data_IF_553500817291
#
_entry.id   IF_553500817291
#
_cell.length_a   1.000
_cell.length_b   1.000
_cell.length_c   1.000
_cell.angle_alpha   90.00
_cell.angle_beta   90.00
_cell.angle_gamma   90.00
#
_symmetry.space_group_name_H-M   'P 1'
#
loop_
_entity.id
_entity.type
_entity.pdbx_description
1 polymer ?
#
# COMPACT_ATOMS: atom_id res chain seq x y z
N UNK A 1 43.75 23.78 30.77
CA UNK A 1 43.45 22.65 30.69
C UNK A 1 42.57 21.26 31.77
N UNK A 2 41.23 21.63 31.59
CA UNK A 2 40.18 20.87 32.52
C UNK A 2 39.58 19.96 31.36
N UNK A 3 39.32 18.93 30.97
CA UNK A 3 38.47 18.34 30.04
C UNK A 3 37.44 17.83 31.23
N UNK A 4 36.14 18.77 31.03
CA UNK A 4 35.25 18.11 31.40
C UNK A 4 34.29 17.12 30.52
N UNK A 5 33.90 15.96 30.46
CA UNK A 5 33.34 14.95 29.58
C UNK A 5 31.81 15.41 29.77
N UNK A 6 31.82 15.44 28.48
CA UNK A 6 30.04 15.63 28.10
C UNK A 6 29.48 14.80 27.74
N UNK A 7 28.43 14.03 28.85
CA UNK A 7 27.34 12.88 29.23
C UNK A 7 26.84 12.88 27.21
N UNK A 8 27.48 11.66 26.49
CA UNK A 8 26.88 11.54 25.31
C UNK A 8 24.70 11.00 25.67
N UNK A 9 24.41 12.06 25.44
CA UNK A 9 22.54 11.78 25.92
C UNK A 9 22.46 10.84 24.35
N UNK A 10 22.28 9.79 23.81
CA UNK A 10 21.69 8.43 23.11
C UNK A 10 20.24 9.40 22.76
N UNK A 11 19.87 10.52 22.39
CA UNK A 11 18.77 10.88 21.32
C UNK A 11 18.31 9.77 20.93
N UNK A 12 17.17 8.93 21.57
CA UNK A 12 16.65 7.90 21.28
C UNK A 12 16.01 8.79 19.75
N UNK A 13 15.83 8.48 18.49
CA UNK A 13 15.08 9.16 17.40
C UNK A 13 13.63 9.43 17.37
N UNK A 14 12.99 10.04 17.45
CA UNK A 14 11.05 10.44 17.90
C UNK A 14 10.82 9.36 16.35
N UNK A 15 10.18 8.05 16.63
CA UNK A 15 9.42 7.41 15.65
C UNK A 15 8.49 8.38 15.71
N UNK A 16 8.07 9.03 14.52
CA UNK A 16 6.63 9.80 14.23
C UNK A 16 5.97 9.30 15.02
N UNK A 17 4.94 10.65 16.05
CA UNK A 17 3.94 9.96 17.21
C UNK A 17 2.63 9.13 16.73
N UNK A 18 2.16 7.94 16.98
CA UNK A 18 1.29 7.26 16.18
C UNK A 18 0.36 7.87 16.05
N UNK A 19 0.06 8.74 16.91
CA UNK A 19 -1.18 9.80 16.86
C UNK A 19 -1.27 10.49 15.98
N UNK A 20 -0.26 11.44 15.66
CA UNK A 20 0.11 12.08 14.45
C UNK A 20 -0.43 11.58 12.87
N UNK A 21 -0.53 10.03 12.60
CA UNK A 21 -0.69 9.78 11.23
C UNK A 21 -2.27 9.66 11.49
N UNK A 22 -2.87 9.10 13.02
CA UNK A 22 -4.47 9.07 12.68
C UNK A 22 -4.64 10.32 13.13
N UNK A 23 -4.64 11.21 13.30
CA UNK A 23 -5.02 12.75 12.72
C UNK A 23 -5.11 12.98 11.70
N UNK A 24 -3.75 12.80 11.07
CA UNK A 24 -3.49 13.00 9.73
C UNK A 24 -4.47 12.33 8.52
N UNK A 25 -4.61 11.11 8.98
CA UNK A 25 -6.05 9.91 7.83
C UNK A 25 -7.45 10.61 8.22
N UNK A 26 -7.47 11.56 9.48
CA UNK A 26 -9.12 12.26 9.64
C UNK A 26 -9.11 13.54 9.16
N UNK A 27 -8.10 14.21 8.36
CA UNK A 27 -8.20 15.28 7.11
C UNK A 27 -9.25 15.21 6.42
N UNK A 28 -9.65 16.20 6.29
CA UNK A 28 -10.51 16.18 5.06
C UNK A 28 -10.35 15.45 3.39
N UNK A 29 -11.11 14.95 2.81
CA UNK A 29 -10.72 14.61 1.64
C UNK A 29 -11.32 14.93 0.80
N UNK A 30 -10.60 15.75 -0.14
CA UNK A 30 -11.14 16.88 -1.45
C UNK A 30 -10.84 16.61 -2.56
N UNK A 31 -10.44 15.21 -3.19
CA UNK A 31 -10.37 14.68 -4.20
C UNK A 31 -10.27 15.54 -5.94
N UNK A 32 -9.58 16.54 -6.18
CA UNK A 32 -9.86 17.59 -6.81
C UNK A 32 -9.45 17.37 -8.24
N UNK A 33 -8.83 15.83 -8.03
CA UNK A 33 -9.04 15.18 -9.27
C UNK A 33 -9.65 14.34 -9.87
N UNK A 34 -10.69 13.79 -9.42
CA UNK A 34 -11.91 13.16 -9.42
C UNK A 34 -11.22 11.18 -9.41
N UNK A 35 -9.95 11.20 -8.54
CA UNK A 35 -9.29 10.01 -8.73
C UNK A 35 -10.08 8.34 -8.02
N UNK A 36 -10.72 9.22 -7.20
CA UNK A 36 -11.89 8.07 -7.00
C UNK A 36 -12.84 7.49 -7.20
N UNK A 37 -13.62 8.63 -8.44
CA UNK A 37 -13.81 7.72 -9.21
C UNK A 37 -13.60 7.18 -10.63
N UNK A 38 -12.39 7.52 -11.15
CA UNK A 38 -11.55 6.92 -11.88
C UNK A 38 -11.47 5.27 -11.46
N UNK A 39 -10.73 5.21 -10.10
CA UNK A 39 -10.40 3.84 -9.57
C UNK A 39 -11.45 2.77 -9.60
N UNK A 40 -13.22 3.55 -9.07
CA UNK A 40 -14.12 3.18 -8.87
C UNK A 40 -14.79 2.60 -10.87
N UNK A 41 -14.60 3.17 -11.67
CA UNK A 41 -14.30 3.17 -13.16
C UNK A 41 -13.04 2.54 -13.77
N UNK A 42 -12.29 1.73 -13.04
CA UNK A 42 -11.33 1.34 -13.64
C UNK A 42 -11.83 -0.39 -12.85
N UNK A 43 -12.22 -0.29 -11.33
CA UNK A 43 -12.55 -1.80 -10.38
C UNK A 43 -13.71 -2.30 -11.46
N UNK A 44 -14.84 -1.49 -11.35
CA UNK A 44 -16.21 -1.76 -12.29
C UNK A 44 -15.72 -2.22 -13.97
N UNK A 45 -15.17 -1.88 -14.69
CA UNK A 45 -14.58 -2.30 -15.69
C UNK A 45 -13.67 -3.41 -16.27
N UNK A 46 -12.63 -3.61 -14.56
CA UNK A 46 -11.84 -5.25 -14.25
C UNK A 46 -13.06 -5.66 -14.27
N UNK A 47 -13.77 -5.55 -13.15
CA UNK A 47 -14.92 -6.92 -12.92
C UNK A 47 -15.66 -7.52 -13.75
N UNK A 48 -15.39 -6.82 -14.66
CA UNK A 48 -16.72 -7.49 -15.78
C UNK A 48 -15.65 -8.12 -16.60
N UNK A 49 -14.58 -8.44 -16.83
CA UNK A 49 -13.93 -9.09 -17.78
C UNK A 49 -13.24 -10.47 -17.10
N UNK A 50 -13.79 -10.75 -16.06
CA UNK A 50 -13.38 -11.95 -15.25
C UNK A 50 -13.44 -13.34 -15.96
N UNK A 51 -14.10 -13.44 -17.29
CA UNK A 51 -13.69 -14.49 -18.19
C UNK A 51 -12.63 -14.86 -18.46
N UNK A 52 -11.57 -13.46 -19.12
CA UNK A 52 -10.26 -13.30 -19.78
C UNK A 52 -9.17 -12.76 -18.72
N UNK A 53 -9.64 -12.48 -17.12
CA UNK A 53 -8.58 -11.63 -16.42
C UNK A 53 -8.72 -12.47 -14.88
N UNK A 54 -7.90 -12.40 -14.32
CA UNK A 54 -8.12 -12.80 -12.54
C UNK A 54 -9.23 -11.53 -11.81
N UNK A 55 -9.89 -11.90 -11.27
CA UNK A 55 -10.89 -11.09 -10.54
C UNK A 55 -10.12 -10.23 -9.15
N UNK A 56 -8.99 -9.49 -9.59
CA UNK A 56 -8.22 -8.52 -8.89
C UNK A 56 -7.63 -7.57 -9.44
N UNK A 57 -7.57 -6.34 -9.35
CA UNK A 57 -6.75 -5.37 -9.66
C UNK A 57 -5.58 -4.91 -8.58
N UNK A 58 -4.60 -5.09 -9.08
CA UNK A 58 -3.45 -3.95 -8.24
C UNK A 58 -3.30 -2.79 -8.47
N UNK A 59 -3.34 -2.07 -7.06
CA UNK A 59 -3.60 -0.80 -7.10
C UNK A 59 -2.25 -0.27 -6.20
N UNK A 60 -1.15 0.37 -7.32
CA UNK A 60 0.38 0.56 -6.62
C UNK A 60 0.57 1.93 -6.87
N UNK A 61 1.53 2.39 -5.77
CA UNK A 61 2.45 3.59 -5.80
C UNK A 61 3.15 2.93 -4.43
N UNK A 62 4.54 3.87 -4.31
CA UNK A 62 4.87 3.69 -2.74
C UNK A 62 3.94 5.11 -2.12
N UNK A 63 4.97 4.73 -1.03
CA UNK A 63 4.15 5.36 0.14
C UNK A 63 3.89 7.23 0.36
N UNK A 64 2.66 7.64 0.48
CA UNK A 64 2.44 8.87 0.90
C UNK A 64 1.24 9.31 -0.43
N UNK A 65 1.21 8.84 -1.53
CA UNK A 65 -0.16 9.16 -2.37
C UNK A 65 -1.09 9.07 -1.82
N UNK A 66 -1.55 8.41 -0.67
CA UNK A 66 -2.85 8.36 -0.26
C UNK A 66 -3.68 7.14 -0.76
N UNK A 67 -3.28 6.15 -1.55
CA UNK A 67 -3.96 4.97 -1.93
C UNK A 67 -4.82 4.50 -0.62
N UNK A 68 -4.15 4.36 0.72
CA UNK A 68 -5.43 3.90 1.87
C UNK A 68 -6.77 4.83 1.86
N UNK A 69 -6.17 6.23 2.02
CA UNK A 69 -7.63 6.44 1.83
C UNK A 69 -8.12 6.57 0.72
N UNK A 70 -7.60 6.90 -0.56
CA UNK A 70 -8.33 6.61 -1.54
C UNK A 70 -9.44 5.06 -1.30
N UNK A 71 -8.91 4.26 -0.96
CA UNK A 71 -9.63 3.11 -0.86
C UNK A 71 -10.90 3.21 0.07
N UNK A 72 -10.66 3.86 1.29
CA UNK A 72 -11.74 4.08 2.19
C UNK A 72 -12.75 4.91 1.66
N UNK A 73 -12.11 5.62 1.35
CA UNK A 73 -13.05 6.91 0.02
C UNK A 73 -13.92 6.06 -1.06
N UNK A 74 -13.39 5.24 -1.76
CA UNK A 74 -13.99 4.63 -2.34
C UNK A 74 -15.19 3.42 -1.90
N UNK A 75 -14.48 2.99 -0.95
CA UNK A 75 -15.66 2.35 0.23
C UNK A 75 -16.65 2.67 0.88
N UNK A 76 -17.08 4.04 0.62
CA UNK A 76 -17.76 4.74 1.53
C UNK A 76 -19.26 4.24 0.33
N UNK A 77 -19.02 3.68 -0.65
CA UNK A 77 -20.37 3.52 -1.86
C UNK A 77 -20.52 2.26 -2.42
N UNK A 78 -19.27 1.57 -2.09
CA UNK A 78 -19.81 0.32 -2.58
C UNK A 78 -20.10 -0.81 -1.54
N UNK A 79 -20.57 -2.27 -1.31
CA UNK A 79 -20.60 -3.18 -0.86
C UNK A 79 -19.09 -3.89 -0.69
N UNK A 80 -18.30 -3.99 0.23
CA UNK A 80 -16.84 -3.90 0.58
C UNK A 80 -16.70 -4.65 2.14
N UNK A 81 -15.66 -5.72 1.75
CA UNK A 81 -14.89 -5.84 3.16
C UNK A 81 -13.08 -5.88 3.08
N UNK A 82 -12.84 -4.94 3.91
CA UNK A 82 -11.36 -4.28 4.34
C UNK A 82 -10.67 -5.18 5.24
N UNK A 83 -9.51 -5.79 4.88
CA UNK A 83 -8.26 -7.02 5.13
C UNK A 83 -7.40 -6.10 4.86
N UNK A 84 -6.24 -5.88 5.97
CA UNK A 84 -5.12 -5.70 6.33
C UNK A 84 -4.15 -6.42 6.85
N UNK A 85 -3.13 -6.98 6.26
CA UNK A 85 -2.60 -7.52 6.67
C UNK A 85 -1.30 -7.10 7.25
N UNK A 86 -1.11 -6.20 7.83
CA UNK A 86 -0.04 -5.14 9.12
C UNK A 86 -0.03 -6.41 10.10
N UNK A 87 1.44 -6.35 11.02
CA UNK A 87 1.90 -6.93 11.67
C UNK A 87 0.84 -5.87 13.30
N UNK A 88 0.51 -7.02 13.87
CA UNK A 88 0.24 -5.90 14.70
C UNK A 88 1.02 -5.10 15.78
N UNK A 89 2.41 -5.74 15.52
CA UNK A 89 3.46 -4.94 16.22
C UNK A 89 4.40 -3.36 15.71
N UNK A 90 3.26 -3.69 14.44
CA UNK A 90 4.56 -2.82 13.63
C UNK A 90 3.50 -0.99 13.82
N UNK A 91 4.46 -0.34 13.79
CA UNK A 91 3.93 1.21 14.06
C UNK A 91 3.07 1.62 12.79
N UNK A 92 2.95 0.95 11.97
CA UNK A 92 1.89 1.41 10.75
C UNK A 92 0.36 1.91 10.70
N UNK A 93 0.28 2.44 10.15
CA UNK A 93 -1.19 3.08 9.68
C UNK A 93 -1.74 2.64 8.45
N UNK A 94 -2.88 1.83 7.94
CA UNK A 94 -4.04 1.18 8.65
C UNK A 94 -3.27 0.37 9.78
N UNK A 95 -4.76 0.55 10.55
CA UNK A 95 -4.56 -0.91 11.66
C UNK A 95 -4.57 -1.84 11.00
N UNK A 96 -4.06 -3.54 11.59
CA UNK A 96 -4.09 -4.62 10.69
C UNK A 96 -5.38 -4.86 11.60
N UNK A 97 -6.28 -5.95 10.74
CA UNK A 97 -7.86 -6.61 10.52
C UNK A 97 -7.80 -7.40 11.45
N UNK A 98 -8.48 -7.30 12.52
CA UNK A 98 -8.87 -7.97 13.47
C UNK A 98 -8.51 -9.89 13.11
N UNK A 99 -7.55 -10.63 13.84
CA UNK A 99 -7.09 -11.87 13.66
C UNK A 99 -6.48 -11.66 12.17
N UNK A 100 -6.44 -11.11 11.52
CA UNK A 100 -4.99 -10.84 10.43
C UNK A 100 -4.08 -12.14 10.09
N UNK A 101 -3.43 -12.40 11.19
CA UNK A 101 -2.53 -13.49 11.55
C UNK A 101 -2.86 -14.63 11.23
N UNK A 102 -4.40 -15.02 12.05
CA UNK A 102 -4.74 -16.33 11.88
C UNK A 102 -4.90 -16.57 10.19
N UNK A 103 -5.48 -15.64 9.80
CA UNK A 103 -6.05 -15.69 7.99
C UNK A 103 -4.58 -15.95 7.47
N UNK A 104 -3.27 -15.60 7.82
CA UNK A 104 -2.83 -15.14 7.13
C UNK A 104 -1.69 -16.77 7.05
N UNK A 105 -1.66 -17.27 8.47
CA UNK A 105 -1.68 -18.38 8.54
C UNK A 105 -1.91 -19.22 8.16
N UNK A 106 -3.46 -19.42 8.25
CA UNK A 106 -4.10 -20.53 7.34
C UNK A 106 -3.65 -20.36 5.83
N UNK A 107 -4.06 -19.51 5.67
CA UNK A 107 -3.58 -19.08 3.87
C UNK A 107 -1.75 -19.56 3.55
N UNK A 108 -1.08 -19.60 4.44
CA UNK A 108 0.36 -19.76 4.16
C UNK A 108 0.07 -21.49 4.16
N UNK A 109 -0.60 -22.10 4.77
CA UNK A 109 -0.35 -23.23 5.39
C UNK A 109 -0.31 -24.46 4.40
N UNK A 110 -1.23 -24.12 3.29
CA UNK A 110 -1.00 -24.86 1.74
C UNK A 110 0.39 -25.18 1.23
N UNK A 111 0.65 -26.48 1.16
CA UNK A 111 2.03 -26.74 0.44
C UNK A 111 1.62 -26.88 -0.99
N UNK A 112 1.05 -26.80 -1.66
CA UNK A 112 0.73 -26.48 -2.95
C UNK A 112 -0.19 -25.61 -3.36
N UNK A 113 -0.48 -24.47 -4.37
CA UNK A 113 -1.07 -23.47 -4.80
C UNK A 113 -2.71 -24.14 -4.82
N UNK A 114 -2.76 -25.49 -4.96
CA UNK A 114 -4.63 -25.74 -4.88
C UNK A 114 -5.02 -26.11 -3.60
N UNK A 115 -3.75 -26.51 -3.09
CA UNK A 115 -4.65 -26.71 -1.51
C UNK A 115 -4.52 -25.05 -0.67
N UNK A 116 -3.69 -24.04 -0.88
CA UNK A 116 -3.83 -22.30 -1.11
C UNK A 116 -5.24 -22.31 -1.53
N UNK A 117 -5.52 -22.74 -2.89
CA UNK A 117 -6.66 -22.45 -3.25
C UNK A 117 -7.71 -22.63 -2.89
N UNK A 118 -8.25 -24.16 -1.54
CA UNK A 118 -9.07 -24.64 -1.58
C UNK A 118 -9.19 -23.57 0.12
N UNK A 119 -8.29 -23.10 0.89
CA UNK A 119 -8.37 -22.83 2.18
C UNK A 119 -8.64 -21.00 1.71
N UNK A 120 -8.01 -20.77 0.80
CA UNK A 120 -8.61 -19.67 0.60
C UNK A 120 -10.13 -19.18 -0.01
N UNK A 121 -10.61 -20.18 -0.99
CA UNK A 121 -12.03 -20.26 -1.21
C UNK A 121 -13.00 -20.10 -0.22
N UNK A 122 -12.56 -21.02 1.16
CA UNK A 122 -12.95 -21.30 2.45
C UNK A 122 -12.93 -19.95 3.11
N UNK A 123 -12.06 -18.97 3.16
CA UNK A 123 -12.02 -17.99 3.80
C UNK A 123 -12.61 -16.89 3.06
N UNK A 124 -12.85 -16.59 1.97
CA UNK A 124 -13.96 -15.67 0.89
C UNK A 124 -15.01 -16.22 1.00
N UNK A 125 -15.35 -17.50 1.28
CA UNK A 125 -16.75 -17.39 1.35
C UNK A 125 -17.45 -17.29 2.63
N UNK A 126 -16.66 -17.57 3.89
CA UNK A 126 -17.33 -17.26 5.12
C UNK A 126 -17.30 -16.01 4.73
N UNK A 127 -16.37 -15.07 4.58
CA UNK A 127 -16.34 -13.57 4.30
C UNK A 127 -17.73 -13.18 3.48
N UNK A 128 -18.07 -13.18 2.97
CA UNK A 128 -19.26 -13.16 2.02
C UNK A 128 -20.41 -13.75 2.97
N UNK A 129 -20.77 -15.14 3.43
CA UNK A 129 -22.05 -15.53 3.83
C UNK A 129 -21.53 -14.47 5.19
N UNK A 130 -20.61 -13.99 5.73
CA UNK A 130 -21.15 -13.25 7.24
C UNK A 130 -21.45 -11.82 6.74
N UNK A 131 -20.87 -11.13 5.61
CA UNK A 131 -21.31 -10.07 5.78
C UNK A 131 -22.55 -9.87 4.99
N UNK A 132 -22.74 -10.83 4.26
CA UNK A 132 -24.81 -10.64 3.77
C UNK A 132 -25.75 -10.77 4.99
N UNK A 133 -25.07 -11.95 6.25
CA UNK A 133 -25.88 -11.77 7.42
C UNK A 133 -25.42 -10.77 8.52
N UNK A 134 -24.80 -9.76 8.52
CA UNK A 134 -24.65 -9.03 9.15
C UNK A 134 -25.25 -7.57 8.52
N UNK A 135 -25.65 -7.76 7.13
CA UNK A 135 -25.97 -6.02 6.95
C UNK A 135 -27.36 -6.21 7.23
N UNK A 136 -28.06 -7.33 7.73
CA UNK A 136 -29.42 -7.66 7.89
C UNK A 136 -29.39 -7.50 9.46
N UNK A 137 -27.90 -7.70 10.47
CA UNK A 137 -28.44 -7.12 11.62
C UNK A 137 -28.12 -5.91 12.49
N UNK A 138 -28.98 -5.53 13.30
CA UNK A 138 -27.82 -4.13 14.26
C UNK A 138 -26.80 -4.28 14.33
N UNK A 139 -25.94 -5.75 14.90
CA UNK A 139 -24.78 -5.83 15.64
C UNK A 139 -23.64 -5.25 14.52
N UNK A 140 -22.81 -3.98 15.10
CA UNK A 140 -21.73 -3.87 13.43
C UNK A 140 -20.39 -3.49 14.51
N UNK A 141 -19.80 -4.22 15.08
CA UNK A 141 -18.72 -4.54 16.06
C UNK A 141 -17.63 -5.16 14.86
N UNK A 142 -16.91 -4.71 14.10
CA UNK A 142 -15.33 -5.42 13.83
C UNK A 142 -15.31 -6.50 13.89
N UNK A 143 -15.00 -6.54 15.41
CA UNK A 143 -14.06 -7.69 16.13
C UNK A 143 -15.38 -9.10 16.23
N UNK A 144 -16.67 -8.48 16.40
CA UNK A 144 -17.64 -10.06 16.13
C UNK A 144 -17.73 -10.56 14.49
N UNK A 145 -17.62 -9.56 13.67
CA UNK A 145 -17.30 -9.62 12.52
C UNK A 145 -16.61 -10.71 11.80
N UNK A 146 -15.69 -10.52 12.45
CA UNK A 146 -13.96 -11.24 12.59
C UNK A 146 -14.13 -13.29 12.98
N UNK A 147 -14.97 -12.89 14.21
CA UNK A 147 -15.33 -13.93 14.92
C UNK A 147 -16.04 -14.73 13.96
N UNK A 148 -16.88 -14.32 13.76
CA UNK A 148 -18.26 -14.87 13.19
C UNK A 148 -17.17 -15.61 12.05
N UNK A 149 -16.61 -14.32 10.90
CA UNK A 149 -15.99 -15.57 9.66
C UNK A 149 -15.11 -16.24 10.10
N UNK A 150 -14.55 -16.63 11.34
CA UNK A 150 -13.46 -17.41 11.72
C UNK A 150 -14.44 -18.73 11.97
N UNK A 151 -15.48 -18.65 12.31
CA UNK A 151 -16.05 -19.70 13.06
C UNK A 151 -17.31 -20.83 11.52
N UNK A 152 -17.33 -19.73 10.56
CA UNK A 152 -17.85 -20.11 9.78
C UNK A 152 -16.94 -20.98 8.82
N UNK A 153 -15.93 -20.58 9.00
CA UNK A 153 -14.37 -20.68 8.11
C UNK A 153 -14.77 -22.53 8.54
N UNK A 154 -14.67 -22.83 9.50
CA UNK A 154 -14.72 -24.22 10.43
C UNK A 154 -16.40 -25.02 10.04
N UNK A 155 -17.26 -24.53 9.62
CA UNK A 155 -18.54 -25.22 9.32
C UNK A 155 -19.05 -25.58 7.82
N UNK A 156 -18.27 -25.01 6.69
CA UNK A 156 -18.57 -24.91 5.08
C UNK A 156 -20.16 -25.31 5.11
N UNK A 157 -20.37 -24.30 5.14
CA UNK A 157 -22.08 -24.02 4.26
C UNK A 157 -21.47 -24.17 2.67
N UNK A 158 -22.65 -24.07 1.84
CA UNK A 158 -22.40 -23.88 0.49
C UNK A 158 -23.50 -22.10 0.22
N UNK A 159 -23.19 -21.66 -0.67
CA UNK A 159 -23.38 -20.37 -1.04
C UNK A 159 -24.11 -20.19 -2.21
N UNK A 160 -25.42 -19.53 -2.03
CA UNK A 160 -26.33 -19.23 -3.16
C UNK A 160 -25.47 -17.94 -3.73
N UNK A 161 -25.31 -17.61 -5.39
CA UNK A 161 -24.78 -16.96 -5.85
C UNK A 161 -24.78 -15.27 -5.25
N UNK A 162 -24.33 -14.18 -4.69
CA UNK A 162 -24.37 -13.41 -3.69
C UNK A 162 -24.88 -12.23 -4.97
N UNK A 163 -25.73 -11.58 -4.10
CA UNK A 163 -26.95 -10.40 -4.79
C UNK A 163 -26.36 -9.43 -5.44
N UNK A 164 -25.65 -8.87 -5.15
CA UNK A 164 -24.42 -8.19 -5.36
C UNK A 164 -23.05 -8.04 -5.71
N UNK A 165 -22.24 -7.44 -6.73
CA UNK A 165 -20.77 -7.42 -6.28
C UNK A 165 -19.79 -6.96 -4.83
N UNK A 166 -19.08 -7.78 -4.53
CA UNK A 166 -18.53 -7.55 -2.92
C UNK A 166 -17.18 -7.11 -3.18
N UNK A 167 -16.51 -5.79 -2.81
CA UNK A 167 -15.16 -5.21 -3.22
C UNK A 167 -14.06 -5.88 -2.04
N UNK A 168 -13.25 -7.13 -2.25
CA UNK A 168 -12.26 -6.99 -1.14
C UNK A 168 -11.47 -6.11 -0.99
N UNK A 169 -10.90 -5.66 -0.45
CA UNK A 169 -9.44 -4.42 -0.21
C UNK A 169 -8.35 -5.22 0.37
N UNK A 170 -7.87 -5.21 -0.24
CA UNK A 170 -6.65 -6.42 0.68
C UNK A 170 -5.30 -5.47 0.63
N UNK A 171 -5.28 -4.93 2.13
CA UNK A 171 -3.83 -3.90 1.89
C UNK A 171 -2.93 -4.95 2.56
N UNK A 172 -1.33 -4.29 2.18
CA UNK A 172 -0.52 -5.24 2.71
C UNK A 172 -0.66 -6.35 2.16
N UNK A 173 -0.59 -6.82 0.76
CA UNK A 173 -0.88 -7.79 0.09
C UNK A 173 0.62 -8.67 -0.28
N UNK A 174 1.25 -8.34 0.25
CA UNK A 174 2.76 -8.77 -0.29
C UNK A 174 3.17 -9.58 1.19
N UNK A 175 2.61 -9.66 2.24
CA UNK A 175 2.32 -10.21 3.43
C UNK A 175 2.08 -11.80 3.09
N UNK A 176 1.23 -11.86 1.85
CA UNK A 176 0.75 -13.33 1.35
C UNK A 176 1.60 -14.27 0.54
N UNK A 177 3.23 -13.55 0.15
CA UNK A 177 3.91 -14.12 -0.45
C UNK A 177 5.07 -14.55 1.02
N UNK A 178 5.62 -15.43 -0.06
CA UNK A 178 6.86 -16.26 1.29
C UNK A 178 7.59 -15.55 0.94
N UNK A 179 8.34 -14.73 2.22
CA UNK A 179 10.05 -14.56 2.22
C UNK A 179 10.99 -14.82 2.53
N UNK A 180 10.27 -15.32 3.76
CA UNK A 180 11.33 -16.24 4.83
C UNK A 180 12.05 -17.44 4.23
N UNK A 181 12.18 -17.67 3.45
CA UNK A 181 12.93 -19.52 2.85
C UNK A 181 13.49 -18.55 1.68
N UNK A 182 14.10 -18.04 1.21
CA UNK A 182 15.16 -17.31 -0.04
C UNK A 182 15.69 -18.55 -0.92
N UNK A 183 15.70 -20.15 -0.72
CA UNK A 183 15.87 -21.46 -1.28
C UNK A 183 14.65 -21.82 -1.98
N UNK A 184 13.59 -21.27 -1.17
CA UNK A 184 12.30 -21.54 -2.03
C UNK A 184 12.07 -21.08 -3.52
N UNK A 185 11.93 -21.81 -4.82
CA UNK A 185 11.39 -21.24 -5.74
C UNK A 185 9.95 -20.35 -5.77
N UNK A 186 10.31 -19.35 -7.06
CA UNK A 186 8.89 -18.78 -6.87
C UNK A 186 7.65 -19.09 -7.12
N UNK A 187 7.44 -20.20 -7.36
CA UNK A 187 6.57 -20.92 -7.75
C UNK A 187 6.07 -20.83 -5.87
N UNK A 188 6.68 -21.64 -5.03
CA UNK A 188 6.81 -22.32 -3.80
C UNK A 188 6.67 -20.81 -2.82
N UNK A 189 6.85 -19.74 -3.07
CA UNK A 189 7.00 -18.40 -2.40
C UNK A 189 5.48 -17.55 -2.81
N UNK A 190 5.08 -17.95 -3.94
CA UNK A 190 4.25 -17.53 -3.75
C UNK A 190 2.64 -18.05 -3.94
N UNK A 191 3.02 -19.46 -3.57
CA UNK A 191 1.57 -20.40 -3.52
C UNK A 191 0.46 -19.82 -2.87
N UNK A 192 0.05 -18.98 -1.67
CA UNK A 192 -0.65 -18.41 -0.94
C UNK A 192 -1.85 -17.44 -1.75
N UNK A 193 -0.66 -16.30 -2.42
CA UNK A 193 -1.13 -15.30 -3.50
C UNK A 193 -2.44 -15.87 -4.25
N UNK A 194 -0.89 -16.70 -5.14
CA UNK A 194 -1.93 -17.89 -6.58
C UNK A 194 -2.93 -17.81 -6.24
N UNK A 195 -2.94 -19.20 -4.51
CA UNK A 195 -4.22 -19.62 -4.14
C UNK A 195 -5.42 -18.44 -3.66
N UNK A 196 -4.99 -17.55 -3.96
CA UNK A 196 -6.19 -16.34 -3.15
C UNK A 196 -6.34 -16.23 -4.76
N UNK A 197 -5.96 -15.14 -5.47
CA UNK A 197 -6.19 -15.37 -7.24
C UNK A 197 -6.83 -16.29 -7.58
N UNK A 198 -6.92 -17.23 -7.69
CA UNK A 198 -7.75 -18.36 -8.03
C UNK A 198 -9.06 -18.67 -7.29
N UNK A 199 -9.03 -18.30 -6.28
CA UNK A 199 -10.18 -18.51 -5.20
C UNK A 199 -10.89 -17.42 -5.65
N UNK A 200 -10.21 -16.21 -6.11
CA UNK A 200 -11.26 -15.02 -6.23
C UNK A 200 -11.86 -15.19 -7.53
N UNK A 201 -11.20 -16.06 -8.64
CA UNK A 201 -11.43 -16.66 -9.95
C UNK A 201 -13.10 -17.18 -9.90
N UNK A 202 -13.18 -18.23 -8.98
CA UNK A 202 -14.33 -19.03 -8.68
C UNK A 202 -15.78 -18.51 -8.19
N UNK A 203 -15.80 -17.17 -7.75
CA UNK A 203 -16.87 -16.39 -7.74
C UNK A 203 -16.89 -15.82 -8.76
N UNK A 204 -16.50 -15.69 -9.97
CA UNK A 204 -17.14 -14.56 -10.91
C UNK A 204 -17.01 -13.27 -10.89
N UNK A 205 -18.41 -12.94 -11.37
CA UNK A 205 -18.90 -11.21 -11.31
C UNK A 205 -19.34 -11.24 -9.73
N UNK A 206 -19.00 -11.86 -9.05
CA UNK A 206 -19.67 -11.82 -7.57
C UNK A 206 -19.06 -11.14 -6.73
N UNK A 207 -17.55 -11.53 -6.58
CA UNK A 207 -16.91 -10.95 -5.89
C UNK A 207 -15.69 -10.08 -6.36
N UNK A 208 -14.68 -9.30 -6.25
CA UNK A 208 -13.56 -8.52 -6.96
C UNK A 208 -12.48 -8.18 -5.87
N UNK A 209 -11.00 -8.24 -6.24
CA UNK A 209 -10.35 -8.23 -4.63
C UNK A 209 -9.99 -6.68 -5.46
N UNK A 210 -9.04 -6.01 -4.48
CA UNK A 210 -7.96 -4.79 -4.83
C UNK A 210 -7.07 -4.48 -4.14
N UNK A 211 -6.04 -5.00 -4.54
CA UNK A 211 -4.58 -5.65 -3.54
C UNK A 211 -3.78 -4.45 -4.01
N UNK A 212 -3.32 -3.74 -2.63
CA UNK A 212 -2.72 -2.68 -2.46
C UNK A 212 -1.06 -3.25 -1.50
N UNK A 213 -0.25 -2.58 -1.71
CA UNK A 213 1.22 -2.39 -1.14
C UNK A 213 2.19 -1.17 -0.94
N UNK A 214 2.73 -0.80 0.36
CA UNK A 214 2.94 0.40 0.38
C UNK A 214 4.69 0.08 -0.22
N UNK A 215 5.05 -1.03 0.19
CA UNK A 215 6.46 -1.56 -0.05
C UNK A 215 6.99 -2.96 -0.49
N UNK A 216 5.98 -3.20 -1.62
CA UNK A 216 6.68 -4.63 -2.84
C UNK A 216 7.17 -4.29 -4.08
N UNK A 217 7.44 -4.63 -4.66
CA UNK A 217 7.39 -4.80 -5.76
C UNK A 217 6.38 -5.49 -6.70
N UNK A 218 6.08 -3.96 -7.98
CA UNK A 218 4.68 -4.65 -8.68
C UNK A 218 4.53 -5.96 -9.30
N UNK A 219 5.62 -6.70 -9.47
CA UNK A 219 5.94 -7.69 -10.08
C UNK A 219 5.73 -8.61 -8.84
N UNK A 220 5.20 -8.57 -7.57
CA UNK A 220 4.87 -9.45 -6.71
C UNK A 220 3.14 -9.63 -6.57
N UNK A 221 2.56 -8.79 -7.06
CA UNK A 221 1.39 -8.18 -7.22
C UNK A 221 -0.09 -8.60 -8.63
N UNK A 222 1.02 -8.01 -9.71
CA UNK A 222 1.08 -8.19 -11.06
C UNK A 222 2.25 -8.57 -11.58
N UNK A 223 2.20 -9.94 -11.50
CA UNK A 223 3.38 -10.77 -11.99
C UNK A 223 3.24 -10.51 -13.46
N UNK A 224 4.30 -10.49 -14.69
CA UNK A 224 4.70 -10.80 -15.94
C UNK A 224 3.60 -12.42 -16.21
N UNK A 225 3.37 -12.33 -17.82
CA UNK A 225 3.50 -13.69 -18.09
C UNK A 225 3.63 -14.48 -18.23
N UNK A 226 5.24 -14.01 -18.63
CA UNK A 226 6.23 -15.37 -18.32
C UNK A 226 6.45 -15.43 -17.10
N UNK A 227 6.53 -15.24 -16.18
CA UNK A 227 6.42 -15.36 -14.90
C UNK A 227 5.49 -15.99 -13.99
N UNK A 228 4.11 -16.08 -14.74
CA UNK A 228 3.08 -16.66 -14.15
C UNK A 228 3.23 -17.83 -15.26
N UNK A 229 3.54 -18.73 -14.86
CA UNK A 229 4.01 -20.22 -15.60
C UNK A 229 2.01 -20.75 -15.07
N UNK A 230 1.40 -20.35 -14.53
CA UNK A 230 0.12 -21.02 -14.58
C UNK A 230 -0.76 -19.97 -15.11
N UNK A 231 -0.88 -19.12 -15.62
CA UNK A 231 -1.93 -18.73 -16.59
C UNK A 231 -1.99 -19.45 -17.86
N UNK A 232 -0.60 -20.21 -18.58
CA UNK A 232 -0.84 -21.45 -19.10
C UNK A 232 -1.90 -22.28 -19.18
N UNK A 233 -2.53 -22.12 -17.88
CA UNK A 233 -3.38 -23.48 -17.79
C UNK A 233 -4.69 -22.71 -17.73
N UNK A 234 -5.18 -21.69 -17.51
CA UNK A 234 -6.55 -21.02 -17.43
C UNK A 234 -6.79 -19.99 -18.11
N UNK A 235 -5.70 -19.77 -19.38
CA UNK A 235 -5.97 -18.41 -19.92
C UNK A 235 -6.30 -17.25 -19.87
N UNK A 236 -5.85 -16.86 -18.34
CA UNK A 236 -6.45 -15.63 -17.83
C UNK A 236 -5.05 -14.86 -17.66
N UNK A 237 -5.90 -13.50 -17.58
CA UNK A 237 -4.30 -13.06 -17.68
C UNK A 237 -4.73 -11.42 -16.66
N UNK A 238 -3.74 -11.34 -16.04
CA UNK A 238 -3.29 -10.11 -14.77
C UNK A 238 -3.82 -8.53 -15.64
N UNK A 239 -4.52 -7.72 -14.95
CA UNK A 239 -4.83 -6.56 -15.11
C UNK A 239 -3.84 -5.19 -15.30
N UNK A 240 -3.65 -4.36 -15.53
CA UNK A 240 -2.92 -3.34 -15.98
C UNK A 240 -2.90 -3.06 -14.50
N UNK A 241 -1.69 -2.39 -13.37
CA UNK A 241 -2.27 -1.98 -12.52
C UNK A 241 -2.68 -0.56 -12.43
N UNK A 242 -3.41 -0.43 -11.38
CA UNK A 242 -4.19 0.95 -11.11
C UNK A 242 -2.59 1.45 -10.72
N UNK A 243 -1.94 2.65 -10.84
CA UNK A 243 -0.70 3.05 -10.53
C UNK A 243 -1.65 4.97 -10.27
N UNK A 244 -1.77 5.27 -9.05
CA UNK A 244 -1.89 6.44 -8.26
C UNK A 244 -0.44 7.41 -8.83
N UNK A 245 -0.81 8.26 -9.64
CA UNK A 245 -0.22 9.55 -9.76
C UNK A 245 -1.13 10.96 -9.49
N UNK A 246 -2.60 10.74 -9.52
CA UNK A 246 -3.54 11.98 -9.26
C UNK A 246 -3.59 12.41 -8.00
N UNK A 247 -3.10 12.35 -7.06
CA UNK A 247 -3.44 12.99 -5.90
C UNK A 247 -2.43 13.39 -5.35
N UNK A 248 -1.24 14.37 -6.16
CA UNK A 248 -0.36 15.22 -5.94
C UNK A 248 -0.76 16.36 -5.70
N UNK A 249 -0.94 17.40 -5.00
CA UNK A 249 -1.18 18.45 -4.50
C UNK A 249 -2.35 18.21 -3.92
N UNK A 250 -3.11 17.10 -4.07
CA UNK A 250 -4.99 17.32 -3.82
C UNK A 250 -5.40 17.73 -2.48
N UNK A 251 -4.33 18.10 -1.44
CA UNK A 251 -4.96 18.74 -0.22
C UNK A 251 -4.56 20.29 -0.75
N UNK A 252 -4.14 21.02 -1.69
CA UNK A 252 -4.19 22.19 -2.19
C UNK A 252 -5.37 22.57 -2.60
N UNK A 253 -6.08 23.80 -1.83
CA UNK A 253 -7.47 23.95 -2.33
C UNK A 253 -7.27 25.86 -2.96
N UNK A 254 -5.98 26.37 -2.84
CA UNK A 254 -5.93 27.41 -3.59
C UNK A 254 -4.54 28.11 -3.21
N UNK A 255 -3.34 27.77 -4.55
CA UNK A 255 -2.42 28.23 -4.29
C UNK A 255 -2.31 29.79 -3.85
N UNK A 256 -2.47 30.59 -2.61
CA UNK A 256 -1.56 31.91 -2.32
C UNK A 256 -0.38 32.08 -2.43
N UNK A 257 0.09 32.70 -3.20
CA UNK A 257 1.43 33.33 -3.28
C UNK A 257 2.32 33.63 -2.25
N UNK A 258 2.93 32.77 -1.72
CA UNK A 258 3.04 33.23 -0.63
C UNK A 258 3.63 34.83 -0.35
N UNK A 259 3.62 35.35 0.50
CA UNK A 259 3.79 36.89 0.94
C UNK A 259 5.39 36.38 1.13
N UNK A 260 6.38 38.00 1.06
CA UNK A 260 7.81 37.76 1.60
C UNK A 260 7.89 37.62 3.20
N UNK A 261 6.74 38.16 3.97
CA UNK A 261 6.40 38.01 5.27
C UNK A 261 6.38 36.52 6.17
N UNK A 262 6.10 35.46 4.90
CA UNK A 262 5.49 33.93 4.77
C UNK A 262 7.29 32.91 5.19
N UNK A 263 7.03 32.57 6.51
CA UNK A 263 8.37 31.20 6.93
C UNK A 263 8.29 30.25 5.53
N UNK A 264 7.60 30.49 4.50
CA UNK A 264 8.24 29.19 3.73
C UNK A 264 7.15 28.05 3.92
N UNK A 265 6.90 27.59 5.19
CA UNK A 265 6.27 26.20 5.40
C UNK A 265 5.32 26.16 4.27
N UNK A 266 4.10 26.64 3.66
CA UNK A 266 3.34 26.45 2.49
C UNK A 266 3.69 25.38 2.03
N UNK A 267 5.39 25.37 1.72
CA UNK A 267 5.56 24.42 0.32
C UNK A 267 5.11 23.13 1.09
N UNK A 268 4.71 22.51 2.02
CA UNK A 268 4.19 21.65 2.51
C UNK A 268 3.11 20.95 1.77
N UNK A 269 2.30 21.93 1.29
CA UNK A 269 0.93 21.00 0.81
C UNK A 269 1.08 21.08 -0.40
N UNK A 270 2.35 21.27 -1.21
CA UNK A 270 2.81 21.05 -2.32
C UNK A 270 3.35 19.26 -2.14
N UNK A 271 3.16 18.77 -3.54
CA UNK A 271 3.57 17.21 -3.66
C UNK A 271 2.45 16.13 -3.41
N UNK A 272 3.27 15.13 -2.61
CA UNK A 272 2.40 14.06 -1.87
C UNK A 272 1.45 14.56 -0.58
N UNK A 273 0.30 13.89 -0.86
CA UNK A 273 -1.02 14.77 0.57
C UNK A 273 -0.29 14.24 1.57
N UNK A 274 0.75 13.11 2.05
CA UNK A 274 1.60 12.50 3.24
C UNK A 274 1.71 14.21 3.96
N UNK A 275 2.54 14.65 3.20
CA UNK A 275 2.78 15.78 3.77
C UNK A 275 2.03 17.02 4.70
N UNK A 276 1.14 17.60 3.62
CA UNK A 276 -0.15 18.77 4.11
C UNK A 276 -0.79 17.41 5.05
N UNK A 277 -1.35 16.08 4.96
CA UNK A 277 -1.91 15.90 5.82
C UNK A 277 -1.22 15.48 7.17
N UNK A 278 0.03 15.60 7.26
CA UNK A 278 0.74 15.42 8.41
C UNK A 278 0.83 16.79 9.04
N UNK A 279 0.96 17.88 8.09
CA UNK A 279 0.93 19.33 8.48
C UNK A 279 -0.51 19.48 9.21
N UNK A 280 -1.27 19.08 9.09
CA UNK A 280 -2.72 19.43 8.92
C UNK A 280 -3.09 18.64 10.55
N UNK A 281 -2.62 17.28 10.17
CA UNK A 281 -2.99 16.82 11.54
C UNK A 281 -2.20 16.98 12.95
N UNK A 282 -0.90 17.76 12.54
CA UNK A 282 -0.29 18.42 14.13
C UNK A 282 -1.08 19.70 14.56
N UNK A 283 -2.25 20.18 13.87
CA UNK A 283 -2.79 21.36 14.16
C UNK A 283 -2.26 22.43 14.39
N UNK A 284 -3.13 22.94 15.62
CA UNK A 284 -2.19 24.06 16.64
C UNK A 284 -1.03 23.79 17.93
N UNK A 285 -0.95 22.52 17.65
CA UNK A 285 -0.53 21.59 18.58
C UNK A 285 1.06 21.85 19.14
N UNK A 286 2.06 22.40 17.85
CA UNK A 286 3.41 22.33 17.56
C UNK A 286 3.70 23.71 16.96
N UNK A 287 4.95 24.53 17.47
CA UNK A 287 4.77 25.41 16.20
C UNK A 287 5.71 25.15 14.92
N UNK A 288 5.27 26.19 14.18
CA UNK A 288 5.59 26.09 12.30
C UNK A 288 6.73 25.39 12.22
N UNK A 289 7.66 26.29 12.73
CA UNK A 289 8.88 25.44 12.43
C UNK A 289 9.55 24.12 13.02
N UNK A 290 8.61 23.88 14.26
CA UNK A 290 8.96 22.50 14.62
C UNK A 290 8.20 21.42 13.96
N UNK A 291 7.04 22.13 13.32
CA UNK A 291 5.92 20.66 12.52
C UNK A 291 7.23 20.29 11.47
N UNK A 292 7.41 21.64 10.54
CA UNK A 292 8.65 21.49 9.27
C UNK A 292 9.83 20.65 9.23
N UNK A 293 10.52 20.75 10.31
CA UNK A 293 11.62 19.71 10.44
C UNK A 293 11.10 18.06 10.98
N UNK A 294 9.92 17.83 11.56
CA UNK A 294 9.84 16.57 11.73
C UNK A 294 9.18 15.83 10.29
N UNK A 295 8.63 16.73 9.71
CA UNK A 295 8.09 16.32 8.24
C UNK A 295 9.08 15.96 7.30
N UNK A 296 10.66 17.08 7.31
CA UNK A 296 11.55 16.88 6.55
C UNK A 296 12.35 15.69 7.21
N UNK A 297 12.06 15.74 8.37
CA UNK A 297 12.81 14.15 9.02
C UNK A 297 12.26 12.92 8.38
N UNK A 298 10.73 12.91 8.67
CA UNK A 298 9.94 11.94 7.87
C UNK A 298 10.44 11.74 6.49
N UNK A 299 10.55 12.96 5.89
CA UNK A 299 10.61 12.96 3.96
C UNK A 299 12.19 12.18 3.44
N UNK A 300 13.19 12.22 5.12
CA UNK A 300 14.81 11.79 5.10
C UNK A 300 14.53 10.53 5.13
N UNK A 301 13.38 9.88 6.20
CA UNK A 301 13.59 8.35 6.72
C UNK A 301 13.12 7.88 5.58
N UNK A 302 11.92 8.35 4.64
CA UNK A 302 11.27 7.81 3.86
C UNK A 302 12.37 7.71 2.22
N UNK A 303 12.73 8.42 1.65
CA UNK A 303 13.88 8.62 0.47
C UNK A 303 15.25 7.83 0.74
N UNK A 304 15.06 7.65 2.43
CA UNK A 304 16.65 6.51 2.71
C UNK A 304 15.96 5.29 2.52
N UNK A 305 14.99 4.98 2.19
CA UNK A 305 14.42 3.27 2.68
C UNK A 305 13.55 3.17 3.01
N UNK A 306 13.38 4.39 4.54
CA UNK A 306 12.40 3.47 5.17
C UNK A 306 13.10 2.73 6.62
N UNK A 307 14.51 1.97 6.44
CA UNK A 307 15.14 1.37 7.00
C UNK A 307 15.61 2.15 8.56
N UNK A 308 16.36 3.26 8.08
CA UNK A 308 17.15 4.27 8.79
C UNK A 308 16.88 5.76 8.54
N UNK A 309 17.13 6.88 9.71
CA UNK A 309 16.90 8.35 9.65
C UNK A 309 18.11 8.50 9.34
N UNK A 310 19.62 8.16 9.19
CA UNK A 310 21.07 8.79 9.36
C UNK A 310 21.80 8.03 8.01
N UNK A 311 22.04 8.79 7.69
CA UNK A 311 23.26 7.87 6.21
C UNK A 311 24.22 6.85 6.70
N UNK A 312 24.87 7.57 7.60
CA UNK A 312 25.78 6.53 8.25
C UNK A 312 25.28 5.47 8.79
N UNK A 313 23.83 5.38 8.94
CA UNK A 313 23.90 3.81 9.08
C UNK A 313 23.45 3.13 8.07
N UNK A 314 22.81 3.59 6.91
CA UNK A 314 22.55 2.92 5.17
C UNK A 314 23.96 2.99 4.43
N UNK A 315 25.08 3.59 5.36
CA UNK A 315 27.06 3.15 4.10
C UNK A 315 27.16 2.01 4.67
N UNK A 316 26.81 1.23 6.02
CA UNK A 316 26.70 -0.26 6.18
C UNK A 316 26.17 -1.36 5.22
N UNK A 317 25.55 -0.65 4.05
CA UNK A 317 25.00 -1.76 2.98
C UNK A 317 25.25 -0.95 2.53
N UNK A 318 26.57 -1.80 1.30
CA UNK A 318 26.76 -1.08 -0.07
C UNK A 318 25.30 -0.37 -1.09
N UNK A 319 24.32 -2.08 -0.74
CA UNK A 319 23.03 -1.64 -2.06
C UNK A 319 22.70 -0.63 -1.58
N UNK A 320 21.68 -0.79 -0.64
CA UNK A 320 20.70 0.59 0.38
C UNK A 320 21.82 2.01 0.16
N UNK A 321 22.97 1.56 0.09
CA UNK A 321 23.25 3.06 0.25
C UNK A 321 23.39 4.30 -0.99
N UNK A 322 23.37 2.84 -1.94
CA UNK A 322 23.94 3.30 -3.52
C UNK A 322 22.65 3.81 -4.30
N UNK A 323 21.47 2.85 -3.32
CA UNK A 323 19.89 3.21 -3.57
C UNK A 323 19.79 4.65 -2.98
N UNK A 324 19.60 4.61 -1.83
CA UNK A 324 19.73 6.25 -1.46
C UNK A 324 20.14 7.34 -1.88
N UNK A 325 21.42 7.06 -2.35
CA UNK A 325 22.42 8.00 -3.19
C UNK A 325 21.50 8.66 -4.28
N UNK A 326 20.96 7.13 -4.98
CA UNK A 326 20.52 7.89 -6.56
C UNK A 326 18.80 8.27 -6.62
N UNK A 327 18.52 7.79 -5.25
CA UNK A 327 17.13 8.87 -4.97
C UNK A 327 17.36 10.28 -4.68
N UNK A 328 18.19 10.82 -3.81
CA UNK A 328 18.44 11.74 -3.37
C UNK A 328 18.90 12.56 -4.74
N UNK A 329 19.90 12.04 -5.41
CA UNK A 329 20.55 13.01 -6.60
C UNK A 329 19.34 13.13 -7.21
N UNK A 330 18.16 12.06 -7.81
CA UNK A 330 17.44 12.39 -8.00
C UNK A 330 16.11 13.55 -7.95
N UNK A 331 15.89 13.78 -6.56
CA UNK A 331 15.40 14.21 -5.65
C UNK A 331 15.85 15.74 -6.38
N UNK A 332 17.11 16.29 -6.18
CA UNK A 332 17.72 17.32 -6.57
C UNK A 332 17.76 18.06 -7.85
N UNK A 333 18.03 16.64 -8.62
CA UNK A 333 19.11 17.71 -10.17
C UNK A 333 17.62 16.61 -11.18
N UNK A 334 16.74 16.30 -10.76
CA UNK A 334 15.56 15.55 -11.89
C UNK A 334 16.21 14.72 -12.83
N UNK A 335 17.46 13.36 -12.03
CA UNK A 335 17.71 12.40 -12.97
C UNK A 335 16.97 11.23 -13.41
N UNK A 336 16.85 11.11 -15.18
CA UNK A 336 16.14 9.96 -15.57
C UNK A 336 16.99 9.34 -15.40
N UNK A 337 16.01 8.16 -14.83
CA UNK A 337 16.04 6.65 -14.73
C UNK A 337 15.69 5.74 -15.41
N UNK A 338 16.53 4.96 -16.06
CA UNK A 338 15.92 4.18 -17.41
C UNK A 338 15.02 3.08 -16.97
N UNK A 339 13.88 2.71 -17.56
CA UNK A 339 12.84 1.81 -17.19
C UNK A 339 13.49 0.51 -17.24
N UNK A 340 14.49 0.20 -18.27
CA UNK A 340 15.24 -0.59 -18.42
C UNK A 340 15.94 -1.36 -16.99
N UNK A 341 16.85 -0.10 -16.24
CA UNK A 341 16.94 -0.20 -14.86
C UNK A 341 17.11 -1.36 -13.50
N UNK A 342 17.39 -2.48 -13.43
CA UNK A 342 16.89 -3.13 -12.37
C UNK A 342 16.82 -2.53 -11.19
N UNK A 343 16.99 -1.21 -10.83
CA UNK A 343 17.06 0.06 -9.87
C UNK A 343 15.90 0.49 -9.72
N UNK A 344 15.43 0.63 -11.02
CA UNK A 344 13.55 1.63 -10.91
C UNK A 344 12.78 0.99 -9.71
N UNK A 345 12.73 -0.50 -9.87
CA UNK A 345 11.54 -1.39 -9.02
C UNK A 345 11.77 -1.10 -7.44
N UNK A 346 13.07 -1.36 -7.44
CA UNK A 346 13.39 -0.97 -6.08
C UNK A 346 13.50 0.79 -5.58
N UNK A 347 13.49 1.60 -6.57
CA UNK A 347 13.63 3.11 -5.84
C UNK A 347 11.93 3.43 -5.90
N UNK A 348 11.26 3.13 -6.38
CA UNK A 348 9.37 2.53 -5.91
C UNK A 348 9.19 2.38 -4.93
N UNK A 349 9.81 0.88 -4.68
CA UNK A 349 9.58 0.51 -4.06
C UNK A 349 9.86 0.40 -2.23
N UNK A 350 10.48 1.60 -2.23
CA UNK A 350 11.56 2.00 -0.75
C UNK A 350 12.39 3.30 -0.68
N UNK A 351 12.18 3.81 -2.12
CA UNK A 351 13.12 5.30 -2.05
C UNK A 351 11.98 6.15 -2.54
N UNK A 352 11.04 6.75 -2.65
CA UNK A 352 9.84 7.61 -3.07
C UNK A 352 9.77 7.69 -4.35
N UNK A 353 10.57 7.15 -5.21
CA UNK A 353 10.30 7.24 -6.69
C UNK A 353 9.06 6.85 -6.86
N UNK A 354 8.45 8.33 -7.95
CA UNK A 354 6.91 7.77 -8.27
C UNK A 354 6.75 6.89 -9.73
N UNK A 355 6.19 5.86 -9.66
CA UNK A 355 5.98 5.18 -10.98
C UNK A 355 5.10 5.91 -11.82
N UNK A 356 5.17 6.38 -12.72
CA UNK A 356 4.31 6.46 -13.92
C UNK A 356 3.77 5.51 -14.57
N UNK A 357 4.47 4.50 -15.01
CA UNK A 357 4.03 4.14 -15.97
C UNK A 357 4.70 2.42 -15.90
N UNK A 358 4.26 1.19 -16.60
CA UNK A 358 4.76 -0.07 -16.65
C UNK A 358 4.74 -0.20 -18.29
N UNK A 359 5.38 -1.39 -18.96
CA UNK A 359 4.67 -1.95 -20.16
C UNK A 359 3.97 -3.16 -19.95
N UNK A 360 3.47 -3.49 -20.64
CA UNK A 360 2.45 -4.12 -20.57
C UNK A 360 2.95 -5.60 -19.85
N UNK A 361 4.20 -6.18 -20.31
CA UNK A 361 4.66 -7.43 -19.17
C UNK A 361 5.11 -6.80 -17.90
N UNK A 362 4.96 -5.47 -17.30
CA UNK A 362 5.35 -5.47 -15.87
C UNK A 362 6.53 -5.34 -15.36
N UNK A 363 7.43 -5.43 -16.56
CA UNK A 363 9.08 -5.47 -16.23
C UNK A 363 9.68 -4.48 -16.34
N UNK A 364 9.31 -2.93 -17.14
CA UNK A 364 9.71 -2.00 -17.11
C UNK A 364 9.00 -1.49 -16.52
N UNK A 365 10.12 -0.29 -15.63
CA UNK A 365 9.21 0.90 -14.42
C UNK A 365 9.44 2.15 -15.35
N UNK A 366 8.79 2.98 -15.85
CA UNK A 366 8.79 4.28 -15.55
C UNK A 366 8.66 5.02 -14.53
N UNK A 367 9.88 5.75 -14.34
CA UNK A 367 9.76 6.49 -12.80
C UNK A 367 10.23 7.83 -12.96
N UNK A 368 9.58 8.70 -12.20
CA UNK A 368 10.32 9.92 -11.86
C UNK A 368 10.71 10.36 -10.37
N UNK A 369 11.01 11.54 -10.09
CA UNK A 369 11.21 11.69 -8.87
C UNK A 369 10.52 13.37 -9.44
N UNK A 370 9.13 13.77 -9.07
CA UNK A 370 8.81 14.96 -9.30
C UNK A 370 9.35 16.13 -8.32
N UNK A 371 8.79 17.13 -8.93
CA UNK A 371 9.53 18.22 -8.41
C UNK A 371 8.82 18.66 -6.39
N UNK A 372 9.27 18.27 -5.99
CA UNK A 372 8.73 18.14 -4.70
C UNK A 372 9.67 18.48 -3.29
N UNK A 373 8.91 19.66 -3.31
CA UNK A 373 10.09 20.66 -2.16
C UNK A 373 10.80 20.01 -0.90
N UNK A 374 9.71 19.61 -0.79
CA UNK A 374 10.06 18.56 0.83
C UNK A 374 11.22 17.72 0.53
N UNK A 375 10.99 16.99 -0.52
CA UNK A 375 12.04 15.72 -0.55
C UNK A 375 13.62 16.28 -1.48
N UNK A 376 13.25 17.77 -1.95
CA UNK A 376 14.46 18.35 -2.22
C UNK A 376 15.28 18.67 -1.22
N UNK A 377 14.73 18.84 0.08
CA UNK A 377 14.71 20.05 1.40
C UNK A 377 15.63 18.73 2.48
N UNK A 378 15.04 17.56 2.08
CA UNK A 378 15.34 16.22 2.93
C UNK A 378 16.86 16.00 2.15
#
# INVERSE_FOLDING_TARGET
MFIQKADKAQAETPSPDKTIFEKAFKVGFQDPTNYVQELREAVMKCSKESVTHYNYLAAIQFSGYGKTRSILEFAKNCHHVYICFHKKDLSGYPKGTPKNEEMLEDLKKGKMVEECHVIAKKWIHSIITTFEHMTTSKDKNEESFWESVIQSTKEHKDINAARHLIILFIDEASALLDTTNEKRNLKEKNRAFRGLCRALHDFNDSVFAILTDTNSLVANLAPSIEQDILARNYDLRVHLPFIYIASTDSLEGNPELPSESDNGHHIVHFGRPLWASTWLGYGSTKLPETKFAEIVTLAKFKLLGGIASRWVDIKKNEQLARLAALAVLASIAGLYVSPISSVAPNLVKSHMATLIGLDESHQRHLITYPSEPLLSEA
#
